data_IF_473317099541
#
_entry.id   IF_473317099541
#
_cell.length_a   1.000
_cell.length_b   1.000
_cell.length_c   1.000
_cell.angle_alpha   90.00
_cell.angle_beta   90.00
_cell.angle_gamma   90.00
#
_symmetry.space_group_name_H-M   'P 1'
#
loop_
_entity.id
_entity.type
_entity.pdbx_description
1 polymer ?
#
# COMPACT_ATOMS: atom_id res chain seq x y z
N UNK A 1 -23.13 1.25 17.42
CA UNK A 1 -23.34 1.37 15.87
C UNK A 1 -24.85 1.60 15.51
N UNK A 2 -24.95 2.50 15.01
CA UNK A 2 -26.19 2.49 14.81
C UNK A 2 -26.89 1.61 12.97
N UNK A 3 -26.51 0.43 13.19
CA UNK A 3 -26.60 -0.20 11.77
C UNK A 3 -26.16 0.54 10.46
N UNK A 4 -24.82 1.43 10.64
CA UNK A 4 -24.60 2.14 9.61
C UNK A 4 -23.57 1.11 8.89
N UNK A 5 -23.70 1.07 7.60
CA UNK A 5 -22.32 0.20 7.07
C UNK A 5 -21.28 0.88 6.85
N UNK A 6 -19.56 1.30 7.27
CA UNK A 6 -18.68 1.95 6.96
C UNK A 6 -18.45 2.27 5.39
N UNK A 7 -17.83 3.20 5.14
CA UNK A 7 -17.85 3.96 4.04
C UNK A 7 -16.40 3.03 3.53
N UNK A 8 -15.34 2.95 4.51
CA UNK A 8 -13.70 2.46 4.27
C UNK A 8 -13.86 1.45 5.53
N UNK A 9 -12.75 0.42 5.44
CA UNK A 9 -12.36 -0.05 6.21
C UNK A 9 -10.77 -0.40 5.91
N UNK A 10 -10.14 -0.14 6.69
CA UNK A 10 -8.60 0.12 6.78
C UNK A 10 -7.92 -1.63 7.78
N UNK A 11 -7.46 -2.25 6.94
CA UNK A 11 -6.65 -3.26 7.68
C UNK A 11 -5.12 -3.56 7.31
N UNK A 12 -4.61 -4.68 7.33
CA UNK A 12 -3.41 -5.25 7.51
C UNK A 12 -2.99 -5.85 6.29
N UNK A 13 -3.87 -6.16 5.74
CA UNK A 13 -3.82 -6.29 4.33
C UNK A 13 -3.74 -8.14 3.97
N UNK A 14 -4.75 -8.48 5.32
CA UNK A 14 -4.60 -10.08 5.45
C UNK A 14 -5.88 -10.86 4.54
N UNK A 15 -5.44 -11.82 4.47
CA UNK A 15 -6.11 -12.23 3.29
C UNK A 15 -7.93 -12.83 3.50
N UNK A 16 -7.98 -13.19 4.65
CA UNK A 16 -8.79 -13.71 5.36
C UNK A 16 -9.56 -11.98 5.61
N UNK A 17 -9.11 -11.60 6.66
CA UNK A 17 -10.05 -9.89 6.95
C UNK A 17 -10.40 -9.63 5.27
N UNK A 18 -9.67 -9.46 4.23
CA UNK A 18 -10.07 -9.06 3.35
C UNK A 18 -11.14 -9.50 2.74
N UNK A 19 -11.35 -10.98 2.65
CA UNK A 19 -12.67 -11.91 2.55
C UNK A 19 -13.70 -11.54 3.45
N UNK A 20 -13.25 -11.85 4.33
CA UNK A 20 -14.42 -11.15 5.51
C UNK A 20 -15.32 -9.67 5.58
N UNK A 21 -14.35 -9.00 4.89
CA UNK A 21 -14.78 -7.41 4.99
C UNK A 21 -15.44 -7.59 3.51
N UNK A 22 -15.02 -7.96 2.41
CA UNK A 22 -15.98 -8.05 1.21
C UNK A 22 -17.48 -9.04 1.49
N UNK A 23 -17.37 -10.30 2.51
CA UNK A 23 -18.46 -10.44 2.66
C UNK A 23 -19.45 -9.65 3.54
N UNK A 24 -18.81 -9.28 5.25
CA UNK A 24 -19.59 -8.60 5.55
C UNK A 24 -20.25 -7.30 4.99
N UNK A 25 -19.59 -6.81 4.63
CA UNK A 25 -19.40 -4.82 4.27
C UNK A 25 -19.54 -4.91 2.65
N UNK A 26 -19.81 -5.68 1.95
CA UNK A 26 -19.32 -5.19 0.22
C UNK A 26 -19.16 -4.19 -0.63
N UNK A 27 -20.27 -3.13 0.17
CA UNK A 27 -20.02 -1.96 -0.28
C UNK A 27 -18.88 -1.12 0.31
N UNK A 28 -18.28 -1.26 0.76
CA UNK A 28 -16.96 -0.26 1.82
C UNK A 28 -15.65 -0.93 1.54
N UNK A 29 -15.41 0.11 1.20
CA UNK A 29 -13.76 0.47 0.14
C UNK A 29 -12.69 -0.51 1.49
N UNK A 30 -12.02 -1.67 1.12
CA UNK A 30 -11.21 -1.73 1.89
C UNK A 30 -9.66 -1.08 1.62
N UNK A 31 -9.02 -0.73 2.47
CA UNK A 31 -7.82 -0.38 2.11
C UNK A 31 -7.00 -0.79 2.99
N UNK A 32 -5.51 -0.64 2.84
CA UNK A 32 -4.36 -1.22 4.13
C UNK A 32 -3.79 -0.10 4.50
N UNK A 33 -4.04 0.01 5.64
CA UNK A 33 -3.20 0.38 6.79
C UNK A 33 -1.46 0.85 6.20
N UNK A 34 -1.22 2.43 6.20
CA UNK A 34 -0.45 2.83 6.29
C UNK A 34 0.91 2.49 7.33
N UNK A 35 0.50 2.43 8.50
CA UNK A 35 1.37 1.55 9.63
C UNK A 35 1.72 0.34 9.09
N UNK A 36 0.94 -0.87 8.70
CA UNK A 36 1.32 -1.51 8.37
C UNK A 36 2.24 -2.23 7.64
N UNK A 37 1.74 -1.23 6.31
CA UNK A 37 2.54 -0.94 4.78
C UNK A 37 4.33 -0.23 4.95
N UNK A 38 4.20 0.85 5.85
CA UNK A 38 5.53 1.02 6.65
C UNK A 38 6.30 -0.32 7.71
N UNK A 39 6.05 -0.65 8.44
CA UNK A 39 6.36 -1.81 8.62
C UNK A 39 6.69 -3.12 8.22
N UNK A 40 5.78 -3.10 7.02
CA UNK A 40 6.31 -3.94 6.08
C UNK A 40 7.29 -3.86 5.16
N UNK A 41 6.91 -2.43 4.89
CA UNK A 41 8.83 -2.19 3.47
C UNK A 41 9.81 -2.46 4.49
N UNK A 42 9.46 -1.79 5.97
CA UNK A 42 11.08 -1.87 6.38
C UNK A 42 11.70 -3.57 6.35
N UNK A 43 10.70 -4.25 6.88
CA UNK A 43 11.30 -6.05 6.45
C UNK A 43 11.73 -6.70 5.04
N UNK A 44 10.47 -6.50 4.30
CA UNK A 44 11.12 -6.25 3.14
C UNK A 44 12.44 -5.47 1.83
N UNK A 45 12.43 -4.41 2.54
CA UNK A 45 13.77 -3.70 1.86
C UNK A 45 15.06 -3.32 2.90
N UNK A 46 15.50 -4.15 3.21
CA UNK A 46 16.65 -4.28 3.78
C UNK A 46 17.64 -3.10 3.84
N UNK A 47 17.82 -2.47 2.42
CA UNK A 47 18.05 -1.49 2.05
C UNK A 47 17.17 -0.04 3.04
N UNK A 48 18.16 0.89 3.86
CA UNK A 48 17.37 2.19 4.25
C UNK A 48 17.02 2.92 3.42
N UNK A 49 17.75 3.75 2.27
CA UNK A 49 17.54 4.47 1.10
C UNK A 49 16.66 3.88 0.62
N UNK A 50 16.31 2.56 -0.02
CA UNK A 50 15.46 1.60 -0.45
C UNK A 50 13.72 2.09 0.14
N UNK A 51 14.03 1.51 1.26
CA UNK A 51 13.01 1.72 2.44
C UNK A 51 12.68 3.62 2.18
N UNK A 52 12.98 4.71 2.46
CA UNK A 52 13.05 6.08 2.78
C UNK A 52 12.09 6.51 1.16
N UNK A 53 12.43 5.66 0.21
CA UNK A 53 12.22 6.30 -1.27
C UNK A 53 10.60 5.52 -1.49
N UNK A 54 10.79 4.19 -1.02
CA UNK A 54 9.33 3.70 -0.82
C UNK A 54 8.61 4.73 -0.13
N UNK A 55 8.61 4.66 1.20
CA UNK A 55 7.87 5.50 2.23
C UNK A 55 7.25 6.89 1.12
N UNK A 56 8.59 7.40 0.79
CA UNK A 56 8.18 8.98 -0.21
C UNK A 56 7.17 8.90 -0.87
N UNK A 57 7.32 8.04 -2.01
CA UNK A 57 6.12 7.33 -2.88
C UNK A 57 4.33 7.16 -2.27
N UNK A 58 4.51 6.70 -1.03
CA UNK A 58 3.39 5.75 -0.36
C UNK A 58 2.93 7.32 0.28
N UNK A 59 3.30 8.60 1.16
CA UNK A 59 2.92 9.38 1.85
C UNK A 59 3.16 10.82 1.22
N UNK A 60 3.25 10.74 0.15
CA UNK A 60 3.60 12.17 -0.84
C UNK A 60 1.96 12.41 -1.63
N UNK A 61 1.50 13.17 -1.75
CA UNK A 61 0.11 13.80 -2.40
C UNK A 61 0.73 14.24 -3.89
N UNK A 62 0.60 13.01 -4.47
CA UNK A 62 1.20 13.60 -5.73
C UNK A 62 -0.01 13.38 -7.25
N UNK A 63 0.49 13.49 -8.21
CA UNK A 63 -0.45 12.93 -9.53
C UNK A 63 -0.06 11.52 -9.70
N UNK A 64 -0.98 10.92 -10.90
CA UNK A 64 -0.55 9.32 -10.70
C UNK A 64 0.87 9.33 -11.60
N UNK A 65 0.82 10.50 -12.35
CA UNK A 65 2.12 10.26 -13.55
C UNK A 65 2.92 10.52 -12.46
N UNK A 66 3.35 11.50 -11.51
CA UNK A 66 4.27 11.81 -10.66
C UNK A 66 4.81 11.14 -9.68
N UNK A 67 3.68 10.15 -9.56
CA UNK A 67 3.64 8.79 -8.72
C UNK A 67 5.15 7.76 -9.35
N UNK A 68 3.97 7.57 -10.65
CA UNK A 68 4.74 6.52 -11.93
C UNK A 68 6.32 6.82 -12.12
N UNK A 69 6.39 8.26 -12.17
CA UNK A 69 8.13 8.45 -12.01
C UNK A 69 8.64 8.24 -11.17
N UNK A 70 8.26 8.54 -9.49
CA UNK A 70 8.64 8.55 -8.16
C UNK A 70 9.36 6.99 -8.07
N UNK A 71 8.23 5.96 -8.32
CA UNK A 71 8.06 4.69 -8.24
C UNK A 71 9.37 4.38 -9.31
N UNK A 72 9.58 4.65 -10.53
CA UNK A 72 10.37 3.91 -11.07
C UNK A 72 11.62 4.93 -10.91
N UNK A 73 12.01 5.91 -10.72
CA UNK A 73 13.11 6.22 -9.89
C UNK A 73 13.30 5.36 -9.10
N UNK A 74 13.06 5.05 -7.98
CA UNK A 74 12.69 3.90 -6.63
C UNK A 74 13.82 2.75 -6.80
N UNK A 75 13.08 1.84 -7.66
CA UNK A 75 12.89 1.09 -8.51
C UNK A 75 14.20 0.89 -9.45
N UNK A 76 14.74 1.27 -10.08
CA UNK A 76 15.89 1.93 -11.40
C UNK A 76 17.14 1.86 -10.17
N UNK A 77 17.17 3.41 -9.41
CA UNK A 77 18.17 3.77 -8.30
C UNK A 77 18.42 2.30 -7.77
N UNK A 78 17.78 1.68 -6.95
CA UNK A 78 17.75 0.35 -5.89
C UNK A 78 17.56 -1.14 -7.02
N UNK A 79 17.72 -0.55 -7.77
CA UNK A 79 17.67 -2.34 -9.21
C UNK A 79 16.94 -3.14 -8.14
N UNK A 80 15.49 -3.02 -8.23
CA UNK A 80 14.51 -3.12 -7.60
C UNK A 80 13.47 -4.06 -8.63
N UNK A 81 13.65 -4.11 -9.84
CA UNK A 81 13.01 -4.03 -10.89
C UNK A 81 12.06 -6.10 -10.38
N UNK A 82 12.83 -7.01 -10.07
CA UNK A 82 12.55 -7.98 -10.12
C UNK A 82 11.89 -8.78 -8.42
N UNK A 83 12.24 -7.75 -7.62
CA UNK A 83 11.69 -7.91 -6.23
C UNK A 83 10.35 -8.10 -6.16
N UNK A 84 9.95 -9.39 -5.65
CA UNK A 84 8.13 -10.01 -6.09
C UNK A 84 7.13 -8.55 -5.16
N UNK A 85 7.90 -8.71 -3.93
CA UNK A 85 6.74 -7.98 -2.85
C UNK A 85 6.83 -6.74 -3.76
N UNK A 86 7.84 -5.55 -4.28
CA UNK A 86 7.21 -4.57 -4.61
C UNK A 86 6.54 -4.78 -6.18
N UNK A 87 6.49 -5.77 -6.61
CA UNK A 87 5.33 -5.66 -7.49
C UNK A 87 3.76 -6.11 -6.92
N UNK A 88 3.53 -6.76 -5.82
CA UNK A 88 2.77 -7.12 -5.24
C UNK A 88 2.15 -5.05 -4.80
N UNK A 89 2.70 -4.55 -4.51
CA UNK A 89 3.09 -3.38 -3.52
C UNK A 89 2.31 -2.68 -4.71
N UNK A 90 3.15 -2.41 -5.86
CA UNK A 90 2.23 -1.75 -7.28
C UNK A 90 1.03 -1.74 -7.50
N UNK A 91 0.86 -3.15 -8.08
CA UNK A 91 -0.86 -3.48 -8.29
C UNK A 91 -1.69 -3.23 -7.10
N UNK A 92 -1.46 -3.02 -5.65
CA UNK A 92 -2.29 -3.01 -4.44
C UNK A 92 -1.88 -1.68 -4.37
N UNK A 93 -1.29 -0.73 -5.09
CA UNK A 93 -1.38 1.05 -4.75
C UNK A 93 -2.51 1.89 -4.43
N UNK A 94 -3.42 1.67 -5.29
CA UNK A 94 -4.75 1.96 -5.07
C UNK A 94 -5.27 1.85 -4.01
N UNK A 95 -4.89 0.57 -3.31
CA UNK A 95 -6.27 0.56 -2.06
C UNK A 95 -5.25 0.81 -0.82
N UNK A 96 -3.51 1.42 -0.84
CA UNK A 96 -2.86 2.20 0.54
C UNK A 96 -4.23 2.93 0.93
N UNK A 97 -4.22 3.39 1.89
CA UNK A 97 -4.90 4.17 2.94
C UNK A 97 -4.36 5.65 2.32
N UNK A 98 -4.66 6.72 2.21
CA UNK A 98 -4.36 7.93 2.17
C UNK A 98 -4.09 8.38 3.93
N UNK A 99 -3.08 8.87 4.30
CA UNK A 99 -2.20 8.86 5.74
C UNK A 99 -2.78 10.36 6.14
#
# INVERSE_FOLDING_TARGET
>A
MNNKTPISVVTDGDKAMSAAIRSVFPESRHRLCVWHLDRNAFANLFNTEAYESFIMCMVRYVTPDEFEDMWKKMVDKHNLHNHEWLHEMYAKKKKWAEA
#
